data_IF_297003753662
#
_entry.id   IF_297003753662
#
_cell.length_a   1.000
_cell.length_b   1.000
_cell.length_c   1.000
_cell.angle_alpha   90.00
_cell.angle_beta   90.00
_cell.angle_gamma   90.00
#
_symmetry.space_group_name_H-M   'P 1'
#
loop_
_entity.id
_entity.type
_entity.pdbx_description
1 polymer ?
#
# COMPACT_ATOMS: atom_id res chain seq x y z
N UNK A 1 -27.42 -8.57 2.53
CA UNK A 1 -26.47 -8.24 3.35
C UNK A 1 -25.66 -8.83 2.98
N UNK A 2 -24.58 -8.62 2.16
CA UNK A 2 -23.39 -9.93 1.57
C UNK A 2 -22.00 -9.90 2.48
N UNK A 3 -22.03 -10.77 3.51
CA UNK A 3 -20.65 -11.08 4.05
C UNK A 3 -19.54 -11.70 2.91
N UNK A 4 -18.20 -11.97 3.39
CA UNK A 4 -17.62 -12.95 2.60
C UNK A 4 -17.95 -13.94 2.87
N UNK A 5 -17.93 -15.51 1.93
CA UNK A 5 -18.85 -16.03 2.06
C UNK A 5 -17.75 -16.30 3.56
N UNK A 6 -18.71 -17.16 4.46
CA UNK A 6 -18.02 -17.18 5.62
C UNK A 6 -17.46 -18.19 6.06
N UNK A 7 -16.18 -18.59 6.21
CA UNK A 7 -15.35 -20.02 6.31
C UNK A 7 -14.62 -20.32 5.56
N UNK A 8 -14.65 -20.02 3.96
CA UNK A 8 -14.61 -20.79 3.10
C UNK A 8 -13.02 -21.22 2.72
N UNK A 9 -12.05 -19.78 3.61
CA UNK A 9 -10.45 -19.73 3.52
C UNK A 9 -9.98 -19.48 1.65
N UNK A 10 -10.81 -18.87 0.82
CA UNK A 10 -10.64 -18.72 -0.39
C UNK A 10 -9.92 -17.28 -0.54
N UNK A 11 -8.62 -16.96 -1.16
CA UNK A 11 -8.16 -15.74 -1.45
C UNK A 11 -8.76 -15.08 -2.36
N UNK A 12 -9.17 -13.79 -1.78
CA UNK A 12 -9.58 -12.65 -2.45
C UNK A 12 -8.85 -12.06 -3.93
N UNK A 13 -9.12 -11.32 -5.00
CA UNK A 13 -8.81 -10.60 -5.39
C UNK A 13 -9.21 -9.26 -4.96
N UNK A 14 -7.60 -8.89 -4.48
CA UNK A 14 -7.29 -7.45 -4.59
C UNK A 14 -6.81 -6.52 -5.40
N UNK A 15 -7.15 -5.25 -5.53
CA UNK A 15 -6.20 -4.35 -5.84
C UNK A 15 -5.29 -3.39 -5.18
N UNK A 16 -4.14 -3.86 -4.93
CA UNK A 16 -3.50 -2.71 -4.44
C UNK A 16 -2.64 -1.24 -5.36
N UNK A 17 -3.34 -0.33 -4.96
CA UNK A 17 -3.14 1.14 -5.37
C UNK A 17 -2.16 1.94 -4.52
N UNK A 18 -0.91 1.61 -4.90
CA UNK A 18 0.31 2.26 -4.43
C UNK A 18 0.26 3.66 -5.17
N UNK A 19 0.15 5.01 -4.50
CA UNK A 19 0.15 6.28 -4.66
C UNK A 19 0.97 7.34 -4.49
N UNK A 20 1.04 8.22 -4.95
CA UNK A 20 2.11 9.59 -4.70
C UNK A 20 0.94 10.58 -4.57
N UNK A 21 0.95 11.82 -3.40
CA UNK A 21 0.66 12.54 -3.89
C UNK A 21 1.16 13.73 -4.64
N UNK A 22 0.07 14.79 -5.40
CA UNK A 22 0.59 15.96 -5.96
C UNK A 22 1.35 16.62 -5.14
N UNK A 23 2.75 17.07 -5.97
CA UNK A 23 3.30 17.95 -5.09
C UNK A 23 4.15 18.71 -6.22
N UNK A 24 5.12 19.59 -5.36
CA UNK A 24 6.64 20.36 -6.10
C UNK A 24 7.34 19.82 -6.34
N UNK A 25 7.32 18.32 -6.30
CA UNK A 25 8.96 17.64 -6.52
C UNK A 25 9.12 17.86 -8.26
N UNK A 26 10.13 17.66 -8.57
CA UNK A 26 10.71 17.50 -9.99
C UNK A 26 10.39 16.31 -10.73
N UNK A 27 9.88 16.44 -12.11
CA UNK A 27 9.28 14.92 -12.79
C UNK A 27 10.60 14.12 -13.01
N UNK A 28 11.95 14.50 -12.82
CA UNK A 28 13.04 13.84 -13.15
C UNK A 28 13.45 13.24 -11.26
N UNK A 29 13.03 13.57 -10.44
CA UNK A 29 13.07 13.49 -9.23
C UNK A 29 11.86 12.47 -8.66
N UNK A 30 10.79 12.56 -9.43
CA UNK A 30 9.43 11.56 -8.56
C UNK A 30 8.79 11.43 -10.03
N UNK A 31 8.52 10.46 -10.07
CA UNK A 31 7.45 10.08 -11.39
C UNK A 31 6.40 10.62 -11.21
N UNK A 32 5.47 11.28 -12.42
CA UNK A 32 4.16 11.62 -12.83
C UNK A 32 3.73 10.80 -13.91
N UNK A 33 2.42 10.15 -13.54
CA UNK A 33 2.04 9.72 -14.95
C UNK A 33 1.57 10.59 -15.87
N UNK A 34 1.32 10.29 -17.33
CA UNK A 34 0.16 11.30 -17.78
C UNK A 34 -0.95 11.86 -17.78
N UNK A 35 -1.36 12.82 -17.81
CA UNK A 35 -2.50 13.39 -17.36
C UNK A 35 -2.99 13.24 -15.76
N UNK A 36 -2.11 12.76 -15.07
CA UNK A 36 -2.00 13.01 -13.43
C UNK A 36 -1.66 14.27 -13.38
N UNK A 37 -2.41 14.82 -12.33
CA UNK A 37 -2.27 16.37 -11.98
C UNK A 37 -2.81 17.18 -12.41
N UNK A 38 -3.52 17.79 -11.73
CA UNK A 38 -4.60 18.82 -12.44
C UNK A 38 -4.30 20.33 -12.07
N UNK A 39 -4.74 21.25 -12.91
CA UNK A 39 -4.71 22.56 -12.05
C UNK A 39 -6.57 23.12 -11.62
N UNK A 40 -6.78 24.02 -11.11
CA UNK A 40 -8.03 24.67 -10.30
C UNK A 40 -9.44 24.26 -11.54
N UNK A 41 -9.12 24.31 -12.63
CA UNK A 41 -9.52 24.06 -14.24
C UNK A 41 -9.89 22.98 -14.41
N UNK A 42 -9.03 21.80 -14.00
CA UNK A 42 -9.13 20.37 -14.55
C UNK A 42 -8.22 20.19 -15.57
N UNK A 43 -7.11 21.47 -15.69
CA UNK A 43 -6.04 21.06 -17.08
C UNK A 43 -4.82 20.41 -16.41
N UNK A 44 -4.37 19.54 -17.14
CA UNK A 44 -3.26 18.72 -16.84
C UNK A 44 -1.63 19.66 -16.45
N UNK A 45 -1.66 19.32 -15.05
CA UNK A 45 -0.05 20.32 -15.24
C UNK A 45 1.32 19.19 -15.66
N UNK A 46 2.00 20.31 -16.39
CA UNK A 46 3.49 19.24 -16.81
C UNK A 46 4.55 19.44 -15.94
N UNK A 47 4.70 20.84 -15.02
CA UNK A 47 6.06 21.21 -14.46
C UNK A 47 5.71 21.61 -13.11
N UNK A 48 4.77 21.22 -12.25
CA UNK A 48 4.33 21.27 -10.97
C UNK A 48 5.39 21.80 -10.02
N UNK A 49 7.08 21.38 -10.07
CA UNK A 49 8.17 22.04 -9.23
C UNK A 49 8.44 23.79 -9.65
N UNK A 50 7.88 23.78 -11.31
CA UNK A 50 7.81 25.51 -12.06
C UNK A 50 6.57 26.41 -10.98
N UNK A 51 5.41 25.93 -11.38
CA UNK A 51 4.13 26.09 -11.11
C UNK A 51 3.71 25.68 -10.15
N UNK A 52 3.88 25.63 -8.89
CA UNK A 52 3.09 25.12 -7.95
C UNK A 52 2.24 25.87 -7.54
N UNK A 53 2.44 27.21 -8.08
CA UNK A 53 0.68 27.60 -7.62
C UNK A 53 -0.55 27.28 -8.66
N UNK A 54 -0.40 26.11 -9.50
CA UNK A 54 -1.54 25.56 -10.43
C UNK A 54 -2.21 24.72 -9.96
N UNK A 55 -1.62 23.61 -9.00
CA UNK A 55 -1.24 22.44 -8.37
C UNK A 55 -3.13 22.54 -7.38
N UNK A 56 -3.84 21.75 -8.03
CA UNK A 56 -5.24 22.17 -7.96
C UNK A 56 -5.60 21.98 -5.84
N UNK A 57 -5.38 20.44 -5.69
CA UNK A 57 -5.43 20.65 -4.47
C UNK A 57 -5.01 21.63 -3.19
N UNK A 58 -3.33 21.78 -3.54
CA UNK A 58 -2.63 22.41 -2.49
C UNK A 58 -1.14 23.11 -3.20
N UNK A 59 -1.46 24.49 -3.45
CA UNK A 59 -0.44 24.71 -3.40
C UNK A 59 0.57 25.64 -2.76
N UNK A 60 0.40 25.49 -1.58
CA UNK A 60 1.42 25.63 -0.51
C UNK A 60 2.03 24.33 -0.17
N UNK A 61 3.49 24.12 -0.44
CA UNK A 61 4.47 23.01 -0.53
C UNK A 61 4.14 22.85 1.26
N UNK A 62 4.33 23.43 2.30
CA UNK A 62 4.39 23.41 3.78
C UNK A 62 2.41 22.81 4.26
N UNK A 63 1.63 22.54 3.17
CA UNK A 63 0.67 22.14 3.64
C UNK A 63 -0.04 20.86 2.81
N UNK A 64 0.74 20.53 1.85
CA UNK A 64 0.30 19.53 0.64
C UNK A 64 0.21 18.35 1.06
N UNK A 65 0.88 17.81 2.15
CA UNK A 65 0.68 16.70 2.67
C UNK A 65 -0.22 16.03 3.79
N UNK A 66 -0.67 16.97 4.47
CA UNK A 66 -1.49 17.66 5.26
C UNK A 66 -3.36 17.07 4.66
N UNK A 67 -3.25 18.52 3.53
CA UNK A 67 -4.25 18.33 3.02
C UNK A 67 -4.58 16.97 1.92
N UNK A 68 -3.55 16.43 1.35
CA UNK A 68 -3.54 15.13 0.37
C UNK A 68 -4.16 14.07 1.20
N UNK A 69 -3.69 13.98 2.90
CA UNK A 69 -4.39 13.21 3.81
C UNK A 69 -5.65 13.50 4.01
N UNK A 70 -6.10 14.53 4.48
CA UNK A 70 -7.36 15.25 4.68
C UNK A 70 -8.10 14.79 3.29
N UNK A 71 -8.18 15.34 2.05
CA UNK A 71 -8.57 14.81 0.94
C UNK A 71 -8.92 13.58 0.89
N UNK A 72 -7.65 12.48 0.85
CA UNK A 72 -7.95 11.60 0.18
C UNK A 72 -8.88 10.55 1.07
N UNK A 73 -8.97 10.76 2.32
CA UNK A 73 -9.72 10.29 3.49
C UNK A 73 -11.07 10.72 3.79
N UNK A 74 -10.98 12.00 3.83
CA UNK A 74 -12.37 12.76 4.26
C UNK A 74 -13.45 12.81 2.94
N UNK A 75 -12.83 13.05 1.68
CA UNK A 75 -13.32 13.45 0.04
C UNK A 75 -13.27 12.70 -0.80
N UNK A 76 -12.52 11.54 -0.81
CA UNK A 76 -12.28 10.85 -1.82
C UNK A 76 -12.49 9.60 -1.72
N UNK A 77 -12.11 9.11 -0.63
CA UNK A 77 -12.81 7.77 -0.27
C UNK A 77 -13.90 6.97 0.13
N UNK A 78 -14.31 7.97 0.75
CA UNK A 78 -15.99 7.91 1.37
C UNK A 78 -16.81 7.90 -0.31
N UNK A 79 -16.52 8.42 -1.52
CA UNK A 79 -17.18 7.84 -2.82
C UNK A 79 -16.83 5.95 -2.96
N UNK A 80 -16.64 5.70 -2.45
CA UNK A 80 -16.16 3.86 -2.76
C UNK A 80 -17.44 3.27 -2.23
N UNK A 81 -18.07 4.18 -0.83
CA UNK A 81 -18.91 3.78 0.18
C UNK A 81 -20.42 4.55 -0.40
N UNK A 82 -20.52 5.09 -0.96
CA UNK A 82 -21.45 6.14 -1.63
C UNK A 82 -22.35 5.63 -3.17
N UNK A 83 -23.92 5.60 -2.92
CA UNK A 83 -24.08 5.06 -4.16
C UNK A 83 -24.58 5.86 -5.00
N UNK A 84 -24.45 6.04 -6.28
CA UNK A 84 -24.76 7.44 -7.32
C UNK A 84 -26.76 7.10 -7.86
N UNK A 85 -26.86 6.93 -6.85
CA UNK A 85 -29.04 6.67 -7.08
C UNK A 85 -29.14 5.15 -7.24
N UNK A 86 -30.43 4.54 -7.05
CA UNK A 86 -30.34 3.22 -7.09
C UNK A 86 -30.26 1.90 -7.90
N UNK A 87 -29.51 2.87 -9.29
CA UNK A 87 -28.91 1.99 -10.26
C UNK A 87 -27.50 2.05 -10.50
N UNK A 88 -26.96 2.22 -9.61
CA UNK A 88 -24.89 1.95 -9.51
C UNK A 88 -24.87 0.64 -8.61
N UNK A 89 -24.24 -0.04 -9.85
CA UNK A 89 -23.77 -0.95 -8.98
C UNK A 89 -22.60 -1.66 -8.21
N UNK A 90 -22.13 -0.24 -8.78
CA UNK A 90 -20.11 0.22 -8.34
C UNK A 90 -19.87 -0.72 -7.09
N UNK A 91 -20.69 0.11 -5.75
CA UNK A 91 -20.52 -0.21 -4.63
C UNK A 91 -20.71 -1.76 -4.25
N UNK A 92 -21.46 -2.54 -4.69
CA UNK A 92 -22.00 -3.80 -4.47
C UNK A 92 -20.26 -4.83 -4.73
N UNK A 93 -20.14 -4.43 -6.06
CA UNK A 93 -18.47 -5.30 -5.80
C UNK A 93 -17.02 -5.38 -4.64
N UNK A 94 -17.37 -3.63 -4.30
CA UNK A 94 -16.33 -3.82 -3.64
C UNK A 94 -16.92 -4.33 -1.97
N UNK A 95 -15.76 -5.22 -1.77
CA UNK A 95 -15.97 -6.33 -0.37
C UNK A 95 -14.97 -5.37 0.56
N UNK A 96 -13.89 -5.28 0.48
CA UNK A 96 -12.89 -4.39 1.18
C UNK A 96 -12.19 -2.85 0.78
N UNK A 97 -12.44 -1.83 1.46
CA UNK A 97 -11.46 -1.04 0.81
C UNK A 97 -10.77 -0.12 2.37
N UNK A 98 -9.31 -0.76 2.23
CA UNK A 98 -8.57 -0.17 3.46
C UNK A 98 -8.01 1.23 2.29
N UNK A 99 -8.09 2.35 3.04
CA UNK A 99 -6.98 3.33 2.68
C UNK A 99 -5.61 3.35 3.84
N UNK A 100 -4.55 3.32 2.98
CA UNK A 100 -3.54 2.99 4.05
C UNK A 100 -2.48 4.18 3.60
N UNK A 101 -2.76 5.07 4.85
CA UNK A 101 -1.43 6.96 4.58
C UNK A 101 -0.47 6.54 5.20
N UNK A 102 0.91 6.71 4.50
CA UNK A 102 1.96 6.74 4.95
C UNK A 102 2.22 7.78 6.28
N UNK A 103 2.62 7.10 7.20
CA UNK A 103 3.40 7.94 8.41
C UNK A 103 4.52 8.65 7.96
N UNK A 104 4.63 9.64 8.13
CA UNK A 104 5.98 10.58 7.58
C UNK A 104 6.81 10.13 8.97
N UNK A 105 6.75 10.10 10.00
CA UNK A 105 7.73 9.96 11.27
C UNK A 105 7.50 8.01 11.60
N UNK A 106 7.11 7.24 11.05
CA UNK A 106 6.87 5.79 10.80
C UNK A 106 8.21 5.19 10.24
N UNK A 107 8.74 4.21 11.05
CA UNK A 107 9.58 2.96 10.35
C UNK A 107 9.86 3.25 8.94
N UNK A 108 10.52 3.23 8.31
CA UNK A 108 10.43 2.75 7.10
C UNK A 108 11.71 2.06 6.70
N UNK A 109 11.73 1.09 5.47
CA UNK A 109 13.48 0.33 4.86
C UNK A 109 14.22 1.47 4.49
N UNK A 110 14.35 3.15 4.81
CA UNK A 110 15.36 3.90 4.21
C UNK A 110 15.69 4.44 5.63
N UNK A 111 14.73 4.30 6.58
CA UNK A 111 15.06 4.74 7.97
C UNK A 111 14.62 3.79 9.39
N UNK A 112 14.89 2.32 9.25
CA UNK A 112 14.59 1.70 10.05
C UNK A 112 15.15 1.70 11.47
N UNK A 113 14.14 1.40 12.59
CA UNK A 113 14.86 1.03 14.23
C UNK A 113 15.49 0.17 14.21
N UNK A 114 16.48 0.04 15.10
CA UNK A 114 16.18 0.64 16.46
C UNK A 114 17.16 2.70 15.68
N UNK A 115 16.62 3.40 16.60
CA UNK A 115 16.62 4.88 16.10
C UNK A 115 18.05 5.07 17.23
N UNK A 116 19.01 5.57 16.84
CA UNK A 116 20.25 6.42 17.85
C UNK A 116 21.07 7.44 17.60
N UNK A 117 20.37 8.14 19.03
CA UNK A 117 20.76 9.67 19.24
C UNK A 117 22.44 10.01 18.50
N UNK A 118 22.69 10.83 17.74
CA UNK A 118 23.93 11.43 16.94
C UNK A 118 25.23 11.67 18.19
N UNK A 119 26.26 10.70 18.76
CA UNK A 119 27.06 10.80 19.58
C UNK A 119 28.35 11.14 19.30
N UNK A 120 28.64 11.53 20.05
CA UNK A 120 30.45 12.22 19.68
C UNK A 120 31.21 11.12 20.22
N UNK A 121 32.45 10.94 19.91
CA UNK A 121 33.62 10.03 20.01
C UNK A 121 33.57 9.69 21.77
N UNK A 122 33.14 11.10 22.47
CA UNK A 122 33.45 10.51 23.76
C UNK A 122 31.88 10.17 24.23
N UNK A 123 30.87 9.50 23.66
CA UNK A 123 29.82 9.38 23.87
C UNK A 123 28.52 10.19 24.23
N UNK A 124 28.86 11.78 24.10
CA UNK A 124 28.20 12.33 24.68
C UNK A 124 27.13 13.14 23.33
N UNK A 125 25.78 13.75 23.42
CA UNK A 125 24.95 14.45 22.30
C UNK A 125 26.11 15.25 22.06
N UNK A 126 26.05 15.33 20.15
CA UNK A 126 25.96 16.46 19.53
C UNK A 126 25.49 17.84 19.86
N UNK A 127 26.78 18.88 19.95
CA UNK A 127 26.03 20.30 20.38
C UNK A 127 25.92 20.85 18.82
N UNK A 128 26.12 20.20 17.82
CA UNK A 128 25.79 20.62 16.67
C UNK A 128 24.88 19.66 15.90
N UNK A 129 23.42 19.90 16.57
CA UNK A 129 22.44 18.89 15.88
C UNK A 129 22.34 18.85 14.10
N UNK A 130 21.88 20.29 14.23
CA UNK A 130 21.50 20.48 12.64
C UNK A 130 22.59 19.83 11.94
N UNK A 131 23.70 19.30 12.09
CA UNK A 131 25.12 19.09 11.22
C UNK A 131 25.36 17.67 11.49
N UNK A 132 24.54 17.05 12.18
CA UNK A 132 24.50 15.39 12.58
C UNK A 132 22.94 14.86 11.68
N UNK A 133 22.22 15.53 11.52
CA UNK A 133 20.96 15.08 10.95
C UNK A 133 21.16 14.98 9.80
N UNK A 134 20.98 13.22 9.26
CA UNK A 134 20.50 12.90 8.32
C UNK A 134 19.71 13.24 7.26
N UNK A 135 20.33 13.53 5.94
CA UNK A 135 18.98 13.84 4.70
C UNK A 135 18.09 12.24 4.64
N UNK A 136 16.95 13.73 4.51
CA UNK A 136 15.50 12.77 4.89
C UNK A 136 15.61 11.90 3.30
N UNK A 137 15.66 10.67 3.42
CA UNK A 137 14.86 9.85 2.27
C UNK A 137 13.64 9.66 2.46
N UNK A 138 12.98 9.97 1.27
CA UNK A 138 11.61 9.80 1.15
C UNK A 138 11.05 8.17 0.28
N UNK A 139 10.40 7.21 1.07
CA UNK A 139 10.34 6.44 0.58
C UNK A 139 9.02 6.51 -0.47
N UNK A 140 9.23 5.95 -1.75
CA UNK A 140 8.37 6.00 -2.73
C UNK A 140 6.75 6.51 -3.08
N UNK A 141 6.44 5.87 -2.33
CA UNK A 141 4.77 5.67 -2.04
C UNK A 141 4.71 6.64 -0.99
N UNK A 142 3.39 7.55 -1.36
CA UNK A 142 2.61 7.92 0.42
C UNK A 142 1.27 7.04 0.68
N UNK A 143 1.55 6.47 0.06
CA UNK A 143 0.23 5.24 0.68
C UNK A 143 -0.19 4.29 -0.62
N UNK A 144 -1.43 3.65 0.17
CA UNK A 144 -1.96 2.88 -0.99
C UNK A 144 -3.55 2.33 -0.78
N UNK A 145 -3.98 2.62 -1.80
CA UNK A 145 -5.48 2.14 -1.37
C UNK A 145 -5.60 0.61 -1.82
N UNK A 146 -6.33 0.11 -0.60
CA UNK A 146 -5.91 -1.77 -1.11
C UNK A 146 -7.72 -2.12 -1.00
N UNK A 147 -7.85 -2.38 -2.08
CA UNK A 147 -9.46 -2.37 -2.44
C UNK A 147 -9.77 -3.85 -3.04
N UNK A 148 -10.46 -4.68 -2.06
CA UNK A 148 -10.78 -6.33 -2.26
C UNK A 148 -12.08 -6.33 -3.16
N UNK A 149 -12.24 -7.13 -3.56
CA UNK A 149 -13.30 -8.09 -4.60
C UNK A 149 -13.48 -9.58 -4.63
N UNK A 150 -14.67 -10.09 -5.03
CA UNK A 150 -14.28 -11.52 -4.84
C UNK A 150 -13.93 -12.18 -5.80
N UNK A 151 -13.89 -11.73 -7.12
CA UNK A 151 -13.30 -12.17 -8.39
C UNK A 151 -12.48 -10.88 -9.36
N UNK A 152 -11.94 -11.48 -10.31
CA UNK A 152 -11.47 -10.49 -10.74
C UNK A 152 -12.75 -10.03 -12.18
N UNK A 153 -13.84 -10.80 -12.45
CA UNK A 153 -14.83 -10.77 -13.43
C UNK A 153 -15.68 -9.37 -12.54
N UNK A 154 -15.59 -9.50 -11.23
CA UNK A 154 -16.49 -8.17 -10.79
C UNK A 154 -15.15 -7.09 -10.70
N UNK A 155 -14.13 -7.62 -10.39
CA UNK A 155 -12.96 -6.11 -10.28
C UNK A 155 -13.21 -5.17 -11.86
N UNK A 156 -13.26 -6.28 -13.19
CA UNK A 156 -13.09 -5.79 -14.45
C UNK A 156 -14.67 -4.68 -14.66
N UNK A 157 -15.82 -5.37 -13.61
CA UNK A 157 -17.19 -4.47 -14.04
C UNK A 157 -16.89 -3.43 -13.16
N UNK A 158 -16.20 -3.23 -11.80
CA UNK A 158 -15.85 -2.24 -11.22
C UNK A 158 -15.70 -0.57 -12.02
N UNK A 159 -14.76 -1.02 -12.94
CA UNK A 159 -13.91 0.12 -13.54
C UNK A 159 -14.20 0.46 -14.61
N UNK A 160 -15.22 -0.18 -15.41
CA UNK A 160 -16.25 0.23 -16.34
C UNK A 160 -17.44 1.09 -16.11
N UNK A 161 -17.91 1.48 -14.95
CA UNK A 161 -18.81 2.19 -14.17
C UNK A 161 -18.56 3.48 -14.69
N UNK A 162 -19.90 4.02 -14.50
CA UNK A 162 -19.65 5.41 -15.21
C UNK A 162 -19.33 6.12 -14.03
N UNK A 163 -19.36 5.70 -13.10
CA UNK A 163 -18.78 6.31 -11.70
C UNK A 163 -17.46 6.44 -11.60
N UNK A 164 -17.00 5.46 -11.64
CA UNK A 164 -15.56 5.28 -11.58
C UNK A 164 -14.83 6.43 -12.67
N UNK A 165 -15.03 5.99 -13.97
CA UNK A 165 -14.86 7.30 -15.07
C UNK A 165 -15.09 8.01 -15.15
N UNK A 166 -16.43 9.11 -14.66
CA UNK A 166 -16.73 10.16 -14.24
C UNK A 166 -16.54 11.19 -13.00
N UNK A 167 -16.06 10.18 -11.73
CA UNK A 167 -16.12 10.76 -10.58
C UNK A 167 -15.13 10.25 -9.71
N UNK A 168 -14.64 8.63 -9.90
CA UNK A 168 -12.89 8.85 -9.20
C UNK A 168 -11.65 9.12 -10.13
N UNK A 169 -11.42 8.15 -11.61
CA UNK A 169 -10.31 8.73 -12.36
C UNK A 169 -10.27 10.69 -12.22
N UNK A 170 -11.78 11.35 -12.17
CA UNK A 170 -10.96 12.84 -11.86
C UNK A 170 -10.86 13.52 -11.37
N UNK A 171 -11.35 12.74 -9.61
CA UNK A 171 -11.36 13.47 -8.83
C UNK A 171 -9.14 12.78 -8.11
N UNK A 172 -9.21 11.76 -8.60
CA UNK A 172 -7.90 11.47 -8.84
C UNK A 172 -7.05 12.23 -9.36
N UNK A 173 -7.39 12.78 -10.35
CA UNK A 173 -5.63 13.66 -10.81
C UNK A 173 -5.69 15.04 -10.50
N UNK A 174 -6.42 15.48 -9.01
CA UNK A 174 -7.03 16.65 -8.49
C UNK A 174 -5.70 16.53 -7.44
N UNK A 175 -5.48 15.00 -7.10
CA UNK A 175 -4.49 14.74 -5.67
C UNK A 175 -3.76 13.78 -5.88
N UNK A 176 -3.52 13.21 -6.76
CA UNK A 176 -2.67 12.13 -7.76
C UNK A 176 -1.69 12.23 -8.25
N UNK A 177 -0.60 12.20 -8.21
CA UNK A 177 0.80 12.81 -9.14
C UNK A 177 1.05 11.04 -9.97
N UNK A 178 1.41 9.68 -9.35
CA UNK A 178 1.11 8.67 -9.55
C UNK A 178 -0.23 7.57 -8.80
N UNK A 179 -0.43 6.51 -9.91
CA UNK A 179 -1.21 5.65 -9.07
C UNK A 179 -0.63 4.58 -9.75
N UNK A 180 -0.29 3.57 -9.28
CA UNK A 180 0.07 2.17 -9.80
C UNK A 180 -0.80 1.29 -9.78
N UNK A 181 -1.19 -0.02 -10.49
CA UNK A 181 -2.50 -0.37 -10.62
C UNK A 181 -1.75 -1.98 -10.75
N UNK A 182 -2.11 -3.11 -10.37
CA UNK A 182 -2.14 -4.40 -10.10
C UNK A 182 -2.73 -5.31 -9.49
N UNK A 183 -3.05 -6.24 -10.13
CA UNK A 183 -4.11 -7.37 -9.52
C UNK A 183 -3.46 -8.10 -8.76
N UNK A 184 -4.00 -8.53 -7.34
CA UNK A 184 -3.09 -9.45 -6.82
C UNK A 184 -4.49 -10.66 -5.66
N UNK A 185 -3.91 -11.51 -5.63
CA UNK A 185 -4.71 -12.31 -4.87
C UNK A 185 -4.02 -12.53 -3.08
N UNK A 186 -4.99 -12.31 -2.37
CA UNK A 186 -4.86 -12.20 -0.97
C UNK A 186 -4.79 -13.68 -0.13
N UNK A 187 -3.26 -13.75 0.13
CA UNK A 187 -3.58 -14.65 1.25
C UNK A 187 -3.74 -14.25 2.48
N UNK A 188 -4.35 -14.62 3.41
CA UNK A 188 -4.71 -14.15 4.73
C UNK A 188 -3.32 -15.52 5.90
N UNK A 189 -2.63 -15.25 6.23
CA UNK A 189 -1.50 -15.88 7.08
C UNK A 189 -1.91 -16.20 8.68
N UNK A 190 -2.29 -14.13 8.90
CA UNK A 190 -2.82 -14.16 10.79
C UNK A 190 -3.93 -13.65 10.76
N UNK A 191 -4.93 -14.01 10.77
CA UNK A 191 -6.15 -13.34 10.45
C UNK A 191 -6.29 -11.79 11.17
N UNK A 192 -7.21 -10.72 10.81
CA UNK A 192 -7.12 -9.85 11.44
C UNK A 192 -8.08 -9.75 12.87
N UNK A 193 -8.18 -9.08 13.81
CA UNK A 193 -9.04 -8.99 14.73
C UNK A 193 -10.32 -8.43 14.24
N UNK A 194 -11.54 -8.40 14.62
CA UNK A 194 -13.02 -8.02 14.28
C UNK A 194 -12.46 -6.13 14.34
N UNK A 195 -11.97 -5.43 15.09
CA UNK A 195 -11.60 -4.12 15.19
C UNK A 195 -10.38 -4.28 14.51
N UNK A 196 -9.98 -3.83 12.89
CA UNK A 196 -8.89 -3.66 12.40
C UNK A 196 -8.09 -3.04 12.92
N UNK A 197 -6.67 -3.32 12.87
CA UNK A 197 -5.59 -2.93 13.99
C UNK A 197 -4.96 -1.55 13.27
N UNK A 198 -4.71 -0.26 13.75
CA UNK A 198 -4.81 0.88 12.73
C UNK A 198 -3.01 0.94 11.83
N UNK A 199 -1.97 0.48 12.51
CA UNK A 199 -0.65 0.31 12.53
C UNK A 199 -1.00 -0.53 11.40
N UNK A 200 0.32 -0.37 10.03
CA UNK A 200 0.01 -1.24 9.25
C UNK A 200 1.81 -0.82 8.59
N UNK A 201 2.61 -1.67 8.59
CA UNK A 201 3.84 -2.11 7.46
C UNK A 201 3.49 -2.61 6.20
N UNK A 202 3.40 -2.10 5.50
CA UNK A 202 3.32 -2.50 3.85
C UNK A 202 4.43 -2.29 3.51
N UNK A 203 5.12 -3.92 2.56
CA UNK A 203 5.92 -3.81 1.68
C UNK A 203 5.82 -4.51 0.53
N UNK A 204 6.66 -3.94 -0.32
CA UNK A 204 6.50 -4.52 -1.61
C UNK A 204 7.93 -5.13 -2.24
N UNK A 205 7.41 -6.44 -2.66
CA UNK A 205 8.58 -7.23 -3.01
C UNK A 205 8.89 -7.07 -4.81
N UNK A 206 10.35 -7.52 -4.88
CA UNK A 206 11.07 -7.57 -6.13
C UNK A 206 11.64 -8.57 -6.25
N UNK A 207 11.52 -9.89 -7.10
CA UNK A 207 12.18 -10.68 -7.07
C UNK A 207 13.85 -10.55 -7.49
N UNK A 208 14.99 -11.03 -6.79
CA UNK A 208 16.14 -11.09 -7.13
C UNK A 208 16.51 -12.53 -8.21
N UNK A 209 16.20 -12.08 -9.32
CA UNK A 209 16.20 -13.30 -10.57
C UNK A 209 14.88 -14.42 -10.39
N UNK A 210 14.89 -15.91 -10.99
CA UNK A 210 13.96 -16.76 -11.45
C UNK A 210 12.64 -15.73 -12.02
N UNK A 211 11.78 -17.33 -11.84
CA UNK A 211 10.27 -16.77 -12.46
C UNK A 211 9.40 -15.95 -11.48
N UNK A 212 8.92 -15.51 -11.52
CA UNK A 212 7.49 -14.91 -10.53
C UNK A 212 6.85 -15.65 -9.85
N UNK A 213 6.47 -17.06 -10.61
CA UNK A 213 5.81 -18.17 -9.93
C UNK A 213 6.76 -18.97 -8.93
N UNK A 214 8.28 -18.87 -8.85
CA UNK A 214 9.31 -19.25 -8.47
C UNK A 214 9.07 -18.82 -7.46
N UNK A 215 9.46 -17.62 -7.23
CA UNK A 215 9.38 -16.08 -6.01
C UNK A 215 8.14 -16.28 -5.30
N UNK A 216 6.79 -16.36 -5.89
CA UNK A 216 5.55 -16.44 -5.27
C UNK A 216 5.88 -17.62 -4.26
N UNK A 217 5.46 -18.95 -5.42
CA UNK A 217 6.16 -20.31 -4.34
C UNK A 217 6.55 -19.92 -3.17
N UNK A 218 8.06 -19.23 -3.08
CA UNK A 218 8.94 -19.30 -2.13
C UNK A 218 8.37 -18.16 -1.02
N UNK A 219 7.98 -17.41 -1.47
CA UNK A 219 7.15 -16.25 -0.61
C UNK A 219 6.09 -16.84 0.21
N UNK A 220 4.87 -17.39 -0.19
CA UNK A 220 3.39 -18.40 0.50
C UNK A 220 4.07 -19.64 1.33
N UNK A 221 4.58 -20.13 0.62
CA UNK A 221 5.30 -21.56 1.34
C UNK A 221 6.59 -21.47 2.55
N UNK A 222 6.90 -21.17 2.06
CA UNK A 222 8.97 -21.07 2.80
C UNK A 222 8.85 -19.96 3.62
N UNK A 223 8.47 -18.68 2.94
CA UNK A 223 9.15 -17.50 4.04
C UNK A 223 7.99 -17.00 4.75
N UNK A 224 6.71 -17.05 4.66
CA UNK A 224 5.59 -17.04 5.30
C UNK A 224 5.55 -18.05 6.38
N UNK A 225 6.56 -19.31 6.24
CA UNK A 225 6.55 -19.99 7.60
C UNK A 225 7.26 -19.63 8.71
N UNK A 226 8.55 -19.26 7.60
CA UNK A 226 9.41 -18.66 8.58
C UNK A 226 8.96 -17.55 9.49
N UNK A 227 8.37 -16.70 8.81
CA UNK A 227 7.25 -15.15 9.55
C UNK A 227 6.66 -15.89 10.57
N UNK A 228 5.51 -16.51 10.71
CA UNK A 228 5.19 -17.34 11.29
C UNK A 228 5.07 -17.59 12.53
N UNK A 229 6.79 -18.50 12.27
CA UNK A 229 7.17 -19.46 13.39
C UNK A 229 7.98 -18.72 14.39
N UNK A 230 7.85 -17.18 14.08
CA UNK A 230 8.39 -16.00 14.98
C UNK A 230 8.05 -15.88 15.89
N UNK A 231 8.74 -15.83 17.22
CA UNK A 231 7.71 -15.61 18.29
C UNK A 231 7.41 -14.35 18.80
N UNK A 232 8.24 -13.50 18.15
CA UNK A 232 7.52 -11.71 17.97
C UNK A 232 6.49 -11.34 16.79
N UNK A 233 6.97 -12.11 15.79
CA UNK A 233 5.52 -12.43 15.52
C UNK A 233 4.28 -12.59 15.62
N UNK A 234 4.68 -13.60 16.83
CA UNK A 234 2.93 -14.07 17.34
C UNK A 234 2.62 -13.36 18.27
N UNK A 235 3.13 -12.65 18.89
CA UNK A 235 3.38 -11.49 20.18
C UNK A 235 2.63 -10.11 19.69
N UNK A 236 3.82 -9.50 18.40
CA UNK A 236 3.06 -8.25 18.19
C UNK A 236 2.44 -7.90 16.99
N UNK A 237 1.98 -8.90 15.84
CA UNK A 237 1.47 -8.86 14.81
C UNK A 237 0.40 -9.21 15.09
N UNK A 238 -0.64 -8.64 14.43
CA UNK A 238 -2.27 -8.71 14.80
C UNK A 238 -3.19 -8.81 13.47
N UNK A 239 -2.48 -8.98 12.06
CA UNK A 239 -2.42 -9.26 10.85
C UNK A 239 -1.53 -9.09 10.14
N UNK A 240 -1.72 -10.70 9.48
CA UNK A 240 -0.25 -11.13 8.39
C UNK A 240 -1.00 -11.42 7.09
N UNK A 241 -0.64 -10.85 6.09
CA UNK A 241 -1.50 -11.02 4.41
C UNK A 241 0.07 -10.54 4.00
N UNK A 242 -0.13 -12.01 2.87
CA UNK A 242 0.15 -11.91 1.35
C UNK A 242 -0.28 -11.34 0.07
N UNK A 243 -0.20 -10.34 -0.59
CA UNK A 243 -0.65 -10.30 -2.02
C UNK A 243 0.27 -10.52 -3.29
N UNK A 244 -0.04 -11.80 -3.45
CA UNK A 244 0.71 -12.19 -4.55
C UNK A 244 0.01 -11.58 -6.13
N UNK A 245 1.14 -11.08 -7.11
CA UNK A 245 0.69 -10.10 -8.62
C UNK A 245 0.24 -11.61 -9.11
N UNK A 246 -1.14 -11.85 -8.99
CA UNK A 246 -2.22 -12.39 -10.40
C UNK A 246 -2.36 -11.43 -11.79
N UNK A 247 -1.43 -10.63 -12.04
CA UNK A 247 -2.21 -9.05 -12.79
C UNK A 247 -2.03 -10.10 -14.04
N UNK A 248 -2.86 -9.72 -15.34
CA UNK A 248 -3.19 -10.06 -16.28
C UNK A 248 -1.52 -9.85 -17.20
N UNK A 249 -1.31 -10.98 -18.02
CA UNK A 249 -0.06 -10.54 -18.73
C UNK A 249 0.01 -10.01 -20.25
N UNK A 250 -1.42 -10.06 -20.90
CA UNK A 250 -2.25 -9.75 -22.08
C UNK A 250 -2.30 -8.16 -22.02
N UNK A 251 -1.51 -7.34 -22.78
CA UNK A 251 -1.21 -5.96 -22.90
C UNK A 251 -2.98 -5.42 -23.44
N UNK A 252 -3.69 -5.94 -23.52
CA UNK A 252 -4.98 -5.80 -23.96
C UNK A 252 -6.22 -5.94 -22.93
N UNK A 253 -5.65 -6.21 -21.61
CA UNK A 253 -6.06 -6.46 -20.34
C UNK A 253 -6.48 -4.87 -19.63
N UNK A 254 -7.43 -4.42 -19.36
CA UNK A 254 -7.36 -3.04 -18.44
C UNK A 254 -7.12 -2.83 -17.56
N UNK A 255 -6.84 -4.02 -16.62
CA UNK A 255 -6.14 -4.33 -15.62
C UNK A 255 -4.34 -4.02 -15.97
N UNK A 256 -3.64 -4.77 -17.21
CA UNK A 256 -2.40 -4.68 -17.28
C UNK A 256 -1.55 -3.37 -17.31
N UNK A 257 -0.71 -2.69 -16.16
CA UNK A 257 -0.08 -1.75 -16.14
C UNK A 257 1.56 -2.71 -16.35
N UNK A 258 2.55 -1.36 -17.41
CA UNK A 258 3.60 -2.02 -17.59
C UNK A 258 3.99 -2.21 -15.68
N UNK A 259 4.62 -0.46 -15.21
CA UNK A 259 4.78 -0.53 -13.93
C UNK A 259 4.54 -1.74 -12.69
N UNK A 260 2.94 -2.14 -12.91
CA UNK A 260 2.56 -3.47 -12.11
C UNK A 260 3.24 -4.72 -12.75
N UNK A 261 3.42 -4.99 -13.19
CA UNK A 261 3.57 -6.07 -13.58
C UNK A 261 5.48 -6.06 -13.19
N UNK A 262 6.10 -5.23 -12.70
CA UNK A 262 7.37 -5.23 -11.79
C UNK A 262 7.45 -5.76 -10.57
N UNK A 263 6.42 -5.70 -9.98
CA UNK A 263 5.96 -5.80 -8.42
C UNK A 263 5.91 -7.72 -8.73
N UNK A 264 6.29 -8.33 -7.79
CA UNK A 264 6.11 -9.58 -7.55
C UNK A 264 5.41 -10.10 -6.96
N UNK A 265 4.95 -9.04 -5.47
CA UNK A 265 4.24 -9.52 -4.42
C UNK A 265 4.57 -8.18 -2.94
N UNK A 266 3.05 -8.31 -2.37
CA UNK A 266 3.10 -7.51 -1.58
C UNK A 266 2.73 -7.97 -0.17
N UNK A 267 3.44 -7.33 1.27
CA UNK A 267 2.95 -7.85 2.57
C UNK A 267 2.57 -7.03 3.18
N UNK A 268 1.32 -7.18 3.63
CA UNK A 268 0.56 -5.89 5.26
C UNK A 268 0.94 -6.76 6.32
N UNK A 269 1.31 -6.00 7.42
CA UNK A 269 2.13 -6.35 8.32
C UNK A 269 0.79 -5.46 9.04
N UNK A 270 -0.06 -5.79 9.93
CA UNK A 270 -0.72 -4.91 11.30
C UNK A 270 -0.55 -4.96 12.50
N UNK A 271 -0.35 -4.18 13.53
CA UNK A 271 0.14 -3.87 14.70
C UNK A 271 -1.41 -2.97 15.56
N UNK A 272 -1.33 -3.11 16.90
CA UNK A 272 -2.39 -2.54 17.46
C UNK A 272 -1.56 -1.17 17.60
N UNK A 273 -0.43 -0.80 17.83
CA UNK A 273 0.01 0.81 18.33
C UNK A 273 1.49 0.70 17.54
N UNK A 274 1.96 2.03 17.60
CA UNK A 274 3.56 1.70 16.56
C UNK A 274 4.55 1.73 17.84
N UNK A 275 4.08 1.41 19.46
CA UNK A 275 5.24 1.04 19.95
C UNK A 275 5.54 -0.53 19.48
N UNK A 276 4.35 -1.27 18.95
CA UNK A 276 4.22 -3.25 19.06
C UNK A 276 5.20 -3.32 17.63
N UNK A 277 4.75 -2.21 16.79
CA UNK A 277 5.14 -1.96 15.44
C UNK A 277 7.16 -1.91 15.73
N UNK A 278 7.49 -1.26 16.36
CA UNK A 278 8.95 -0.83 16.37
C UNK A 278 9.64 -1.53 17.26
N UNK A 279 8.72 -2.12 18.11
CA UNK A 279 9.14 -3.38 19.10
C UNK A 279 9.45 -4.56 17.68
N UNK A 280 8.97 -5.00 16.95
CA UNK A 280 8.33 -6.67 16.32
C UNK A 280 9.88 -6.11 15.20
N UNK A 281 9.93 -4.45 14.61
CA UNK A 281 11.24 -4.04 13.46
C UNK A 281 12.07 -4.10 14.16
N UNK A 282 12.78 -3.64 15.33
CA UNK A 282 13.87 -3.77 16.11
C UNK A 282 14.32 -5.31 16.64
N UNK A 283 13.48 -5.90 16.71
CA UNK A 283 14.00 -7.34 17.03
C UNK A 283 14.50 -8.68 16.44
N UNK A 284 15.74 -9.18 17.19
CA UNK A 284 16.07 -10.26 16.21
C UNK A 284 15.45 -11.21 15.45
N UNK A 285 14.32 -11.77 16.06
CA UNK A 285 13.61 -12.47 14.91
C UNK A 285 13.01 -11.51 13.40
N UNK A 286 12.79 -10.60 13.63
CA UNK A 286 12.49 -9.64 12.37
C UNK A 286 13.82 -9.44 11.50
N UNK A 287 15.11 -9.24 12.21
CA UNK A 287 16.17 -9.16 11.67
C UNK A 287 16.64 -10.49 11.26
N UNK A 288 16.33 -11.60 11.20
CA UNK A 288 16.54 -13.22 10.45
C UNK A 288 15.05 -12.80 9.77
N UNK A 289 14.10 -12.59 9.64
CA UNK A 289 13.25 -12.43 8.57
C UNK A 289 13.74 -11.70 7.58
N UNK A 290 14.47 -10.68 7.75
CA UNK A 290 14.77 -9.57 6.48
C UNK A 290 16.01 -10.01 6.35
N UNK A 291 16.91 -10.83 7.03
CA UNK A 291 18.38 -11.55 6.40
C UNK A 291 17.98 -12.98 5.64
N UNK A 292 16.77 -13.53 5.85
CA UNK A 292 16.01 -14.77 4.86
C UNK A 292 15.56 -14.26 3.84
N UNK A 293 15.59 -13.17 3.25
CA UNK A 293 14.94 -12.44 2.13
C UNK A 293 16.05 -12.30 1.14
N UNK A 294 17.17 -11.99 2.06
CA UNK A 294 19.11 -11.25 1.12
C UNK A 294 19.12 -12.53 -0.27
N UNK A 295 18.23 -14.31 -0.18
CA UNK A 295 18.42 -14.95 -0.78
C UNK A 295 17.59 -14.88 -1.92
N UNK A 296 16.50 -14.06 -2.15
CA UNK A 296 15.82 -13.91 -2.84
C UNK A 296 14.95 -12.89 -3.33
N UNK A 297 15.27 -11.98 -2.47
CA UNK A 297 14.72 -10.35 -2.80
C UNK A 297 15.35 -9.13 -3.03
N UNK A 298 15.07 -8.80 -4.41
CA UNK A 298 15.79 -7.56 -4.53
C UNK A 298 15.38 -6.33 -3.89
N UNK A 299 16.70 -6.37 -2.30
CA UNK A 299 16.57 -5.53 -1.64
C UNK A 299 16.77 -3.46 -2.03
N UNK A 300 17.46 -3.35 -3.15
CA UNK A 300 17.71 -2.66 -3.63
C UNK A 300 16.31 -1.84 -3.93
N UNK A 301 15.19 -2.80 -4.90
CA UNK A 301 14.28 -2.40 -5.58
C UNK A 301 13.19 -2.38 -4.34
N UNK A 302 13.06 -3.36 -3.42
CA UNK A 302 11.91 -3.67 -2.76
C UNK A 302 12.06 -2.26 -1.77
N UNK A 303 11.05 -1.94 -1.12
CA UNK A 303 10.61 -0.83 0.15
C UNK A 303 9.67 -1.37 0.95
N UNK A 304 9.80 -0.96 1.85
CA UNK A 304 8.53 -0.99 3.11
C UNK A 304 8.52 0.09 4.21
N UNK A 305 6.67 0.47 4.31
CA UNK A 305 6.78 1.90 5.04
C UNK A 305 5.65 1.45 5.99
N UNK A 306 5.71 2.13 7.14
CA UNK A 306 4.20 2.26 8.10
C UNK A 306 3.76 2.90 7.82
N UNK A 307 2.19 2.96 8.05
CA UNK A 307 0.96 3.58 7.82
C UNK A 307 0.10 3.44 8.57
N UNK A 308 -1.25 4.53 8.43
CA UNK A 308 -2.37 4.22 8.59
C UNK A 308 -3.27 3.41 8.18
N UNK A 309 -3.95 2.63 8.72
CA UNK A 309 -4.88 1.49 7.92
C UNK A 309 -6.29 2.57 8.16
N UNK A 310 -6.74 3.38 7.47
CA UNK A 310 -8.37 3.81 7.65
C UNK A 310 -9.29 2.44 6.60
N UNK A 311 -10.36 1.95 7.16
CA UNK A 311 -11.26 0.85 7.16
C UNK A 311 -12.30 1.96 6.27
N UNK A 312 -12.95 1.90 5.14
CA UNK A 312 -13.80 2.87 4.68
C UNK A 312 -14.67 1.94 3.76
N UNK A 313 -14.53 0.94 3.91
CA UNK A 313 -15.88 -0.23 3.63
C UNK A 313 -15.34 -1.58 4.14
N UNK A 314 -16.04 -2.38 4.37
CA UNK A 314 -15.63 -3.33 5.48
C UNK A 314 -17.10 -4.66 5.14
N UNK A 315 -17.35 -5.55 4.15
CA UNK A 315 -18.48 -6.47 3.93
C UNK A 315 -18.00 -7.66 4.39
N UNK A 316 -16.78 -8.26 4.85
CA UNK A 316 -15.73 -9.40 4.75
C UNK A 316 -16.39 -9.91 5.92
N UNK A 317 -16.66 -9.49 6.98
CA UNK A 317 -17.39 -9.88 8.15
C UNK A 317 -16.19 -10.59 8.89
N UNK A 318 -15.77 -12.01 9.67
CA UNK A 318 -14.89 -12.00 10.33
C UNK A 318 -13.48 -12.66 9.32
N UNK A 319 -12.43 -12.39 9.81
CA UNK A 319 -11.45 -12.73 8.72
C UNK A 319 -10.82 -14.07 9.32
N UNK A 320 -10.70 -14.88 8.37
CA UNK A 320 -10.10 -16.27 8.78
C UNK A 320 -8.68 -16.88 7.95
N UNK A 321 -8.32 -17.59 8.48
CA UNK A 321 -6.59 -17.68 7.52
C UNK A 321 -7.14 -18.18 6.31
N UNK A 322 -6.19 -18.11 4.98
CA UNK A 322 -6.68 -18.47 3.10
C UNK A 322 -6.30 -19.99 3.62
N UNK A 323 -6.92 -20.84 3.07
CA UNK A 323 -5.96 -22.13 2.60
C UNK A 323 -5.16 -21.83 1.60
N UNK A 324 -4.15 -21.64 1.62
CA UNK A 324 -2.80 -21.73 0.83
C UNK A 324 -3.26 -22.65 -0.31
N UNK A 325 -3.15 -23.97 -0.82
CA UNK A 325 -3.86 -24.59 -1.41
C UNK A 325 -5.06 -24.16 -2.46
N UNK A 326 -5.56 -23.05 -2.21
CA UNK A 326 -6.94 -22.52 -3.04
C UNK A 326 -6.42 -21.50 -3.79
N UNK A 327 -6.82 -21.34 -4.99
CA UNK A 327 -6.74 -19.98 -5.92
C UNK A 327 -7.98 -19.20 -6.46
N UNK A 328 -7.54 -18.16 -5.92
CA UNK A 328 -7.99 -16.58 -6.44
C UNK A 328 -9.43 -17.34 -7.17
N UNK A 329 -10.51 -16.93 -6.95
CA UNK A 329 -11.93 -17.21 -8.14
C UNK A 329 -11.57 -16.33 -9.10
N UNK A 330 -11.62 -16.95 -10.32
CA UNK A 330 -11.53 -16.19 -11.89
C UNK A 330 -12.76 -14.43 -11.83
#
# INVERSE_FOLDING_TARGET
MYKRPEGTGQPLICLPFPLTRVDNTSPNEREMFPNNTSDKNGNPIVEPDKYPEKIALESNPNLMFEHFDEYWRKIHGPKFAHKEGPEDPSTDYVMMYNQVHRITGGPSSQFPPPYLPPLKSDGMLSMTPAAEVLPYIRPKWDGMAHICYRSLSETAKFFVTDKYNKRIIFDERVFLRVVLVFASAEYVIIPGPEIPSPIVVVKFYYRNGGTREEFQKRLLWEHADLVYSKPDTQKYVSRYALLLNVGPTDKSNPLWQEAGQKVDAMSMMSFRTMTECEWYLSGDDYKTIDAAEDEFVDKKQSEWFTAINYNVVNKGGQEVATNRNLKPQE
#
